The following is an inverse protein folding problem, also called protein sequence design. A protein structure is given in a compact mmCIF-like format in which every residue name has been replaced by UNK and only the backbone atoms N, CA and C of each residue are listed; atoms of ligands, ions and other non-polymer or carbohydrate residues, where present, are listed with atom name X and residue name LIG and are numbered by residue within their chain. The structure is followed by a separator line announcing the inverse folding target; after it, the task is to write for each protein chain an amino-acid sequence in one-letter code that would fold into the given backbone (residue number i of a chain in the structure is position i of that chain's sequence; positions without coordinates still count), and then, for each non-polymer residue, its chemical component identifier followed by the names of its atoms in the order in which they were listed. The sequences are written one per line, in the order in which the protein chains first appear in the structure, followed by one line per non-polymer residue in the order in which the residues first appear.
data_IF_305025568970
#
_entry.id   IF_305025568970
#
_cell.length_a   1.000
_cell.length_b   1.000
_cell.length_c   1.000
_cell.angle_alpha   90.00
_cell.angle_beta   90.00
_cell.angle_gamma   90.00
#
_symmetry.space_group_name_H-M   'P 1'
#
loop_
_entity.id
_entity.type
_entity.pdbx_description
1 polymer ?
#
# COMPACT_ATOMS: atom_id res chain seq x y z
N UNK A 1 -29.64 10.92 -10.74
CA UNK A 1 -28.71 10.80 -9.83
C UNK A 1 -27.95 11.99 -9.60
N UNK A 2 -27.86 12.73 -8.34
CA UNK A 2 -27.37 14.07 -8.56
C UNK A 2 -25.40 13.58 -8.40
N UNK A 3 -24.92 13.68 -9.57
CA UNK A 3 -23.43 13.13 -9.67
C UNK A 3 -22.57 14.24 -8.55
N UNK A 4 -23.17 15.01 -8.16
CA UNK A 4 -22.00 16.25 -7.33
C UNK A 4 -21.84 15.36 -5.95
N UNK A 5 -22.45 14.83 -5.53
CA UNK A 5 -22.51 14.21 -4.21
C UNK A 5 -22.40 12.59 -3.79
N UNK A 6 -21.53 12.52 -5.26
CA UNK A 6 -20.27 11.37 -5.07
C UNK A 6 -19.78 11.33 -3.99
N UNK A 7 -19.76 9.90 -3.04
CA UNK A 7 -18.46 9.86 -2.35
C UNK A 7 -17.11 9.60 -2.40
N UNK A 8 -16.92 9.62 -3.75
CA UNK A 8 -15.82 9.38 -4.48
C UNK A 8 -15.40 10.54 -5.65
N UNK A 9 -13.79 10.99 -5.43
CA UNK A 9 -13.85 11.75 -6.57
C UNK A 9 -14.13 11.52 -7.99
N UNK A 10 -15.02 11.88 -8.39
CA UNK A 10 -15.73 11.79 -10.02
C UNK A 10 -15.63 13.06 -10.55
N UNK A 11 -15.71 13.22 -11.91
CA UNK A 11 -15.38 13.94 -13.07
C UNK A 11 -16.60 13.39 -14.04
N UNK A 12 -17.36 14.41 -14.71
CA UNK A 12 -17.87 14.44 -15.67
C UNK A 12 -17.08 15.21 -16.77
N UNK A 13 -16.40 14.72 -18.13
CA UNK A 13 -15.71 15.96 -19.01
C UNK A 13 -16.74 15.16 -20.36
N UNK A 14 -15.99 16.11 -21.42
CA UNK A 14 -16.20 16.36 -22.78
C UNK A 14 -15.49 15.39 -23.47
N UNK A 15 -15.26 15.43 -24.63
CA UNK A 15 -14.11 14.49 -25.46
C UNK A 15 -12.94 15.62 -25.82
N UNK A 16 -12.82 16.81 -25.26
CA UNK A 16 -11.82 17.97 -25.17
C UNK A 16 -11.65 17.97 -23.80
N UNK A 17 -12.21 17.05 -22.88
CA UNK A 17 -11.13 16.99 -21.19
C UNK A 17 -11.74 18.24 -21.11
N UNK A 18 -12.55 18.76 -21.01
CA UNK A 18 -13.46 19.42 -20.21
C UNK A 18 -14.11 19.14 -19.52
N UNK A 19 -14.02 20.15 -17.86
CA UNK A 19 -14.72 18.94 -16.94
C UNK A 19 -16.62 19.72 -17.19
N UNK A 20 -17.16 19.45 -17.27
CA UNK A 20 -18.69 19.85 -17.20
C UNK A 20 -19.42 19.95 -15.57
N UNK A 21 -18.83 18.79 -14.76
CA UNK A 21 -19.41 18.54 -13.74
C UNK A 21 -18.31 17.84 -12.77
N UNK A 22 -18.01 18.09 -10.97
CA UNK A 22 -17.01 17.39 -10.52
C UNK A 22 -18.07 16.85 -9.30
N UNK A 23 -17.39 15.90 -7.99
CA UNK A 23 -18.20 15.46 -7.18
C UNK A 23 -17.50 16.64 -5.98
N UNK A 24 -18.28 16.55 -5.24
CA UNK A 24 -17.89 17.40 -3.79
C UNK A 24 -16.54 16.50 -3.41
N UNK A 25 -15.95 15.70 -3.51
CA UNK A 25 -14.63 15.05 -2.89
C UNK A 25 -13.89 15.04 -4.16
N UNK A 26 -14.11 15.49 -5.22
CA UNK A 26 -12.86 15.51 -6.63
C UNK A 26 -12.66 17.24 -6.30
N UNK A 27 -13.36 17.98 -6.34
CA UNK A 27 -13.26 19.68 -5.40
C UNK A 27 -12.69 20.08 -4.46
N UNK A 28 -12.55 18.74 -3.44
CA UNK A 28 -11.64 18.65 -2.18
C UNK A 28 -10.15 18.09 -2.63
N UNK A 29 -10.25 17.37 -3.59
CA UNK A 29 -8.92 16.48 -3.72
C UNK A 29 -7.92 17.62 -4.42
N UNK A 30 -8.41 18.08 -5.62
CA UNK A 30 -8.04 18.15 -6.75
C UNK A 30 -8.04 19.83 -7.41
N UNK A 31 -6.98 20.83 -7.37
CA UNK A 31 -7.13 21.71 -7.40
C UNK A 31 -7.27 22.38 -9.16
N UNK A 32 -8.04 22.34 -9.88
CA UNK A 32 -8.53 22.57 -11.27
C UNK A 32 -9.52 23.09 -11.49
N UNK A 33 -9.56 24.30 -12.43
CA UNK A 33 -10.33 24.95 -13.52
C UNK A 33 -10.48 24.70 -14.78
N UNK A 34 -11.36 24.08 -14.94
CA UNK A 34 -11.75 23.92 -16.34
C UNK A 34 -11.65 22.60 -17.42
N UNK A 35 -10.13 22.07 -17.53
CA UNK A 35 -9.55 20.32 -17.76
C UNK A 35 -9.49 19.74 -17.22
N UNK A 36 -9.57 18.31 -17.24
CA UNK A 36 -9.28 17.27 -16.60
C UNK A 36 -7.82 17.26 -16.82
N UNK A 37 -7.47 17.61 -18.02
CA UNK A 37 -5.90 17.62 -18.43
C UNK A 37 -4.61 18.27 -17.42
N UNK A 38 -5.34 19.99 -16.86
CA UNK A 38 -4.89 20.81 -16.28
C UNK A 38 -4.31 20.12 -14.47
N UNK A 39 -5.14 18.98 -14.28
CA UNK A 39 -5.14 17.88 -13.19
C UNK A 39 -3.82 16.54 -13.41
N UNK A 40 -3.47 17.30 -14.44
CA UNK A 40 -1.98 15.31 -15.10
C UNK A 40 -0.99 16.18 -14.65
N UNK A 41 0.03 15.69 -14.10
CA UNK A 41 1.69 16.00 -14.36
C UNK A 41 1.78 15.83 -15.76
N UNK A 42 2.72 16.80 -15.93
CA UNK A 42 3.43 17.08 -17.84
C UNK A 42 3.77 15.47 -18.04
N UNK A 43 4.54 14.81 -17.13
CA UNK A 43 4.80 13.43 -17.46
C UNK A 43 3.77 12.38 -17.71
N UNK A 44 2.32 12.71 -17.47
CA UNK A 44 1.38 11.44 -17.70
C UNK A 44 0.23 12.72 -18.52
N UNK A 45 0.44 13.04 -18.96
CA UNK A 45 -0.43 13.96 -20.27
C UNK A 45 -0.70 12.94 -21.58
N UNK A 46 0.53 12.48 -22.19
CA UNK A 46 0.84 11.91 -23.42
C UNK A 46 -0.03 10.46 -23.50
N UNK A 47 0.00 9.95 -21.72
CA UNK A 47 -0.56 8.71 -21.21
C UNK A 47 -2.27 8.98 -21.38
N UNK A 48 -2.41 10.32 -20.41
CA UNK A 48 -3.83 10.65 -20.23
C UNK A 48 -4.88 10.95 -21.60
N UNK A 49 -3.99 11.44 -22.96
CA UNK A 49 -4.60 11.99 -24.05
C UNK A 49 -5.45 10.68 -24.70
N UNK A 50 -3.87 9.28 -24.92
CA UNK A 50 -3.98 8.15 -25.70
C UNK A 50 -5.20 7.14 -25.03
N UNK A 51 -5.03 7.37 -23.70
CA UNK A 51 -5.74 6.04 -23.01
C UNK A 51 -7.48 6.67 -22.23
N UNK A 52 -7.30 7.64 -22.38
CA UNK A 52 -8.92 8.46 -21.04
C UNK A 52 -9.39 8.70 -22.70
N UNK A 53 -9.79 8.23 -23.18
CA UNK A 53 -10.88 8.19 -24.81
C UNK A 53 -11.86 6.80 -25.04
N UNK A 54 -13.29 7.36 -25.80
CA UNK A 54 -13.95 6.27 -25.94
C UNK A 54 -13.82 5.41 -26.62
N UNK A 55 -12.59 4.86 -27.19
CA UNK A 55 -12.16 4.18 -27.69
C UNK A 55 -11.40 2.82 -26.97
N UNK A 56 -10.84 3.48 -25.53
CA UNK A 56 -10.69 2.46 -24.39
C UNK A 56 -11.41 2.53 -23.30
N UNK A 57 -12.74 2.45 -23.64
CA UNK A 57 -13.56 2.38 -22.13
C UNK A 57 -13.23 1.27 -21.52
N UNK A 58 -13.55 1.40 -20.24
CA UNK A 58 -13.38 0.59 -19.30
C UNK A 58 -11.55 0.24 -18.97
N UNK A 59 -10.70 0.69 -19.87
CA UNK A 59 -9.19 0.63 -19.61
C UNK A 59 -9.13 1.53 -18.23
N UNK A 60 -8.77 0.78 -17.18
CA UNK A 60 -8.32 1.52 -16.12
C UNK A 60 -6.92 2.24 -16.36
N UNK A 61 -6.50 3.49 -15.80
CA UNK A 61 -5.38 4.35 -16.19
C UNK A 61 -4.71 4.74 -15.23
N UNK A 62 -3.37 4.20 -14.68
CA UNK A 62 -2.58 4.91 -13.81
C UNK A 62 -2.03 6.17 -14.13
N UNK A 63 -2.07 7.24 -13.74
CA UNK A 63 -1.60 8.19 -13.96
C UNK A 63 -0.97 9.26 -12.35
N UNK A 64 -0.02 10.06 -12.49
CA UNK A 64 0.57 11.10 -11.87
C UNK A 64 -0.73 12.11 -11.94
N UNK A 65 -1.22 12.79 -10.89
CA UNK A 65 -2.11 13.70 -10.71
C UNK A 65 -1.78 14.79 -9.75
N UNK A 66 -2.11 16.29 -10.10
CA UNK A 66 -1.41 17.74 -9.18
C UNK A 66 -2.55 17.62 -7.80
N UNK A 67 -2.41 17.17 -6.68
CA UNK A 67 -3.24 17.08 -5.64
C UNK A 67 -3.29 18.62 -4.83
N UNK A 68 -4.38 18.84 -4.07
CA UNK A 68 -4.10 19.85 -2.86
C UNK A 68 -3.14 19.77 -2.15
N UNK A 69 -3.14 18.56 -1.43
CA UNK A 69 -2.33 18.11 -0.30
C UNK A 69 -1.40 18.07 -0.51
N UNK A 70 -1.38 16.68 -1.77
CA UNK A 70 0.37 16.13 -2.04
C UNK A 70 0.76 16.49 -3.44
N UNK A 71 1.74 17.63 -3.76
CA UNK A 71 1.50 18.05 -4.82
C UNK A 71 1.47 17.09 -6.36
N UNK A 72 1.89 15.82 -5.97
CA UNK A 72 1.42 14.76 -6.90
C UNK A 72 1.71 13.24 -6.32
N UNK A 73 0.27 12.88 -6.47
CA UNK A 73 -0.19 11.83 -6.22
C UNK A 73 -0.51 10.73 -7.08
N UNK A 74 0.00 9.77 -7.04
CA UNK A 74 -0.37 7.65 -8.39
C UNK A 74 -1.65 8.16 -7.82
N UNK A 75 -2.37 7.73 -9.29
CA UNK A 75 -4.02 8.08 -9.37
C UNK A 75 -4.39 6.93 -10.12
N UNK A 76 -5.28 5.86 -10.10
CA UNK A 76 -5.95 5.03 -10.84
C UNK A 76 -7.18 5.53 -11.33
N UNK A 77 -7.60 5.80 -12.52
CA UNK A 77 -8.47 6.43 -13.35
C UNK A 77 -9.30 5.31 -14.27
N UNK A 78 -10.49 5.26 -13.79
CA UNK A 78 -11.82 4.29 -14.08
C UNK A 78 -12.40 5.77 -14.80
N UNK A 79 -12.62 5.01 -15.86
CA UNK A 79 -13.21 5.82 -17.35
C UNK A 79 -14.90 4.78 -17.81
N UNK A 80 -15.68 6.04 -17.77
CA UNK A 80 -16.65 4.81 -19.06
C UNK A 80 -17.43 5.75 -19.26
N UNK A 81 -17.94 6.02 -20.84
CA UNK A 81 -18.35 7.55 -21.90
C UNK A 81 -19.76 6.63 -21.99
N UNK A 82 -20.69 7.59 -22.40
CA UNK A 82 -22.14 7.27 -23.10
C UNK A 82 -21.95 7.39 -24.35
N UNK A 83 -23.14 7.28 -25.01
CA UNK A 83 -23.48 7.28 -26.66
C UNK A 83 -23.27 8.64 -27.41
N UNK A 84 -23.36 9.80 -26.51
CA UNK A 84 -23.32 11.23 -26.60
C UNK A 84 -21.74 11.47 -26.66
N UNK A 85 -21.07 10.92 -26.03
CA UNK A 85 -19.62 11.13 -26.14
C UNK A 85 -19.10 12.18 -24.92
N UNK A 86 -20.10 11.64 -23.18
CA UNK A 86 -19.51 12.42 -22.29
C UNK A 86 -18.66 11.24 -21.49
N UNK A 87 -17.76 11.65 -20.87
CA UNK A 87 -16.50 10.51 -19.79
C UNK A 87 -16.95 10.73 -18.25
N UNK A 88 -17.29 9.70 -18.01
CA UNK A 88 -17.42 9.35 -16.81
C UNK A 88 -15.73 9.11 -16.01
N UNK A 89 -15.79 9.92 -15.14
CA UNK A 89 -14.01 9.29 -14.36
C UNK A 89 -14.21 9.70 -13.13
N UNK A 90 -13.71 8.32 -12.97
CA UNK A 90 -13.66 8.20 -11.27
C UNK A 90 -12.01 8.11 -10.82
N UNK A 91 -11.62 8.88 -10.01
CA UNK A 91 -9.99 8.87 -9.76
C UNK A 91 -10.53 8.37 -8.28
N UNK A 92 -8.74 7.38 -7.96
CA UNK A 92 -8.75 6.48 -6.91
C UNK A 92 -7.54 7.23 -6.65
N UNK A 93 -6.67 7.75 -5.65
CA UNK A 93 -5.77 8.16 -5.01
C UNK A 93 -4.82 6.78 -4.11
N UNK A 94 -4.15 5.93 -4.89
CA UNK A 94 -2.90 5.37 -4.15
C UNK A 94 -3.14 5.82 -3.08
N UNK A 95 -3.17 5.34 -1.97
CA UNK A 95 -2.26 5.98 -0.43
C UNK A 95 -0.85 5.70 -0.18
N UNK A 96 -0.13 6.90 0.09
CA UNK A 96 1.50 6.99 0.10
C UNK A 96 1.67 6.03 1.34
N UNK A 97 1.13 5.85 2.61
CA UNK A 97 1.08 5.21 3.64
C UNK A 97 1.27 3.60 2.98
N UNK A 98 0.51 3.23 1.82
CA UNK A 98 1.17 1.98 1.59
C UNK A 98 2.15 1.31 1.08
N UNK A 99 2.72 2.52 0.11
CA UNK A 99 3.88 2.91 -0.70
C UNK A 99 5.14 2.92 0.83
N UNK A 100 4.77 3.72 1.63
CA UNK A 100 6.01 3.51 2.83
C UNK A 100 5.98 2.24 3.68
N UNK A 101 4.65 1.80 4.15
CA UNK A 101 4.96 0.71 4.45
C UNK A 101 5.72 -0.91 3.55
N UNK A 102 5.09 -0.77 1.98
CA UNK A 102 5.67 -1.53 1.15
C UNK A 102 7.58 -1.05 1.01
N UNK A 103 8.27 0.59 1.02
CA UNK A 103 9.16 0.54 0.99
C UNK A 103 10.03 0.28 1.89
N UNK A 104 9.34 0.14 3.38
CA UNK A 104 10.27 -0.48 4.48
C UNK A 104 10.24 -2.00 4.97
N UNK A 105 9.20 -2.68 4.52
CA UNK A 105 9.17 -3.94 4.32
C UNK A 105 10.40 -4.31 3.08
N UNK A 106 9.97 -3.95 2.22
CA UNK A 106 12.07 -3.93 1.42
C UNK A 106 13.04 -3.86 1.57
N UNK A 107 13.06 -2.52 2.68
CA UNK A 107 14.44 -2.24 3.26
C UNK A 107 14.65 -3.33 4.29
N UNK A 108 13.82 -3.77 5.25
CA UNK A 108 13.98 -5.13 6.21
C UNK A 108 14.14 -5.94 5.84
N UNK A 109 13.91 -6.61 4.31
CA UNK A 109 13.67 -7.96 3.73
C UNK A 109 15.40 -7.85 3.60
N UNK A 110 15.66 -6.85 2.64
CA UNK A 110 17.39 -6.59 2.03
C UNK A 110 18.22 -6.96 2.98
N UNK A 111 17.45 -5.96 4.46
CA UNK A 111 18.62 -5.81 5.52
C UNK A 111 18.56 -7.49 6.20
N UNK A 112 17.69 -8.09 5.99
CA UNK A 112 17.61 -9.57 6.56
C UNK A 112 18.31 -10.62 5.72
N UNK A 113 18.90 -10.41 4.72
CA UNK A 113 19.64 -10.85 3.44
C UNK A 113 20.87 -10.85 4.13
N UNK A 114 21.45 -9.73 3.88
CA UNK A 114 22.95 -9.78 4.39
C UNK A 114 23.59 -10.48 5.63
N UNK A 115 22.79 -11.01 7.12
CA UNK A 115 23.58 -11.10 8.25
C UNK A 115 23.73 -12.73 7.19
N UNK A 116 23.09 -13.41 6.47
CA UNK A 116 23.34 -14.71 5.74
C UNK A 116 24.69 -14.67 5.12
N UNK A 117 25.00 -13.65 4.65
CA UNK A 117 26.34 -14.06 3.87
C UNK A 117 27.81 -13.52 4.08
N UNK A 118 27.60 -12.91 5.86
CA UNK A 118 29.36 -12.95 5.76
C UNK A 118 29.49 -13.62 7.37
N UNK A 119 29.31 -14.90 7.44
CA UNK A 119 29.16 -15.50 8.59
C UNK A 119 30.72 -16.56 8.31
N UNK A 120 31.98 -16.21 9.17
CA UNK A 120 32.93 -17.40 8.88
C UNK A 120 32.49 -17.98 9.24
N UNK A 121 32.99 -19.57 8.68
CA UNK A 121 32.42 -20.82 8.83
C UNK A 121 33.12 -21.39 10.23
N UNK A 122 34.18 -20.64 10.83
CA UNK A 122 34.35 -21.05 12.62
C UNK A 122 33.96 -20.61 13.60
N UNK A 123 32.81 -20.00 13.60
CA UNK A 123 32.16 -19.66 14.58
C UNK A 123 31.11 -20.99 14.79
N UNK A 124 30.76 -21.81 13.84
CA UNK A 124 29.58 -23.08 13.45
C UNK A 124 29.92 -23.84 14.75
N UNK A 125 31.16 -24.38 15.22
CA UNK A 125 32.06 -25.36 16.26
C UNK A 125 31.12 -24.85 17.64
N UNK A 126 31.03 -23.90 17.82
CA UNK A 126 30.82 -23.83 19.53
C UNK A 126 29.69 -23.23 20.19
N UNK A 127 28.85 -22.79 19.02
CA UNK A 127 27.34 -22.36 19.44
C UNK A 127 25.90 -23.32 19.19
N UNK A 128 25.53 -23.95 20.13
CA UNK A 128 24.06 -24.69 19.94
C UNK A 128 23.73 -25.89 18.80
N UNK A 129 23.72 -27.13 19.11
CA UNK A 129 23.49 -27.92 17.84
C UNK A 129 22.05 -27.00 16.97
N UNK A 130 22.48 -27.42 15.64
CA UNK A 130 21.37 -26.99 14.50
C UNK A 130 20.28 -26.69 14.57
N UNK A 131 19.52 -27.19 15.68
CA UNK A 131 18.24 -27.22 16.34
C UNK A 131 18.42 -25.34 17.24
N UNK A 132 19.05 -25.45 17.43
CA UNK A 132 19.22 -24.47 18.37
C UNK A 132 18.82 -22.80 17.47
N UNK A 133 20.19 -22.76 16.34
CA UNK A 133 20.09 -22.12 15.35
C UNK A 133 18.55 -22.12 14.61
N UNK A 134 18.16 -22.67 14.22
CA UNK A 134 16.52 -23.29 13.49
C UNK A 134 15.48 -22.65 14.61
N UNK A 135 15.82 -22.38 15.94
CA UNK A 135 14.45 -21.83 16.98
C UNK A 135 14.88 -20.24 17.04
N UNK A 136 16.33 -19.66 16.92
CA UNK A 136 16.82 -18.50 16.89
C UNK A 136 16.32 -17.68 15.45
N UNK A 137 16.32 -18.44 14.80
CA UNK A 137 16.12 -17.79 13.72
C UNK A 137 14.40 -17.76 13.51
N UNK A 138 13.79 -18.90 13.68
CA UNK A 138 12.68 -18.80 13.78
C UNK A 138 11.86 -17.70 14.92
N UNK A 139 12.19 -17.46 15.86
CA UNK A 139 11.79 -16.24 16.76
C UNK A 139 12.38 -15.45 16.19
N UNK A 140 13.59 -14.85 15.68
CA UNK A 140 13.64 -13.22 14.80
C UNK A 140 12.95 -13.07 13.94
N UNK A 141 12.41 -14.09 12.95
CA UNK A 141 11.52 -13.77 12.36
C UNK A 141 9.96 -13.82 12.55
N UNK A 142 9.37 -13.90 13.51
CA UNK A 142 8.57 -14.35 14.61
C UNK A 142 8.38 -12.99 15.33
N UNK A 143 9.26 -11.92 15.49
CA UNK A 143 9.58 -10.83 16.32
C UNK A 143 9.71 -9.57 15.21
N UNK A 144 10.16 -9.83 14.16
CA UNK A 144 9.65 -8.90 12.86
C UNK A 144 8.62 -8.55 11.92
N UNK A 145 7.60 -9.80 12.45
CA UNK A 145 6.51 -10.26 12.21
C UNK A 145 5.77 -9.30 12.68
N UNK A 146 6.18 -9.36 14.52
CA UNK A 146 5.10 -8.57 15.56
C UNK A 146 5.41 -7.35 15.44
N UNK A 147 6.68 -6.64 14.96
CA UNK A 147 7.24 -5.18 15.14
C UNK A 147 5.95 -4.84 13.45
N UNK A 148 5.87 -5.70 12.64
CA UNK A 148 5.24 -4.95 11.31
C UNK A 148 3.54 -4.73 11.71
N UNK A 149 3.17 -5.74 12.47
CA UNK A 149 1.60 -5.89 12.94
C UNK A 149 1.74 -4.87 13.60
N UNK A 150 2.37 -4.32 14.66
CA UNK A 150 2.93 -3.42 15.23
C UNK A 150 2.62 -1.38 14.64
N UNK A 151 3.54 -1.70 13.11
CA UNK A 151 3.34 -0.34 12.32
C UNK A 151 2.05 -0.59 11.61
N UNK A 152 1.35 -1.26 11.24
CA UNK A 152 0.10 -1.51 10.79
C UNK A 152 -0.81 -1.22 11.30
N UNK A 153 -0.72 -1.27 12.67
CA UNK A 153 -2.01 -1.28 13.43
C UNK A 153 -2.74 0.33 13.42
N UNK A 154 -2.11 1.49 13.36
CA UNK A 154 -3.19 2.50 13.43
C UNK A 154 -3.94 2.37 12.16
N UNK A 155 -3.64 1.93 10.95
CA UNK A 155 -4.23 1.84 9.77
C UNK A 155 -5.26 0.69 9.96
N UNK A 156 -5.01 -0.29 10.64
CA UNK A 156 -6.44 -1.12 11.34
C UNK A 156 -7.50 -0.89 11.84
N UNK A 157 -6.80 0.22 12.78
CA UNK A 157 -8.01 0.88 13.46
C UNK A 157 -8.75 1.74 12.61
N UNK A 158 -7.76 2.29 11.99
CA UNK A 158 -8.60 3.41 10.92
C UNK A 158 -9.97 2.63 9.82
N UNK A 159 -9.34 0.94 9.52
CA UNK A 159 -10.69 0.46 8.85
C UNK A 159 -11.11 -0.68 9.72
N UNK A 160 -11.26 -0.85 11.15
CA UNK A 160 -11.58 -1.01 12.34
C UNK A 160 -11.49 -2.95 11.97
N UNK A 161 -10.20 -3.27 11.61
CA UNK A 161 -9.68 -4.42 11.68
C UNK A 161 -9.15 -4.65 12.52
N UNK A 162 -8.66 -4.05 13.56
CA UNK A 162 -8.18 -4.25 14.97
C UNK A 162 -7.58 -5.85 15.16
N UNK A 163 -8.82 -6.30 15.31
CA UNK A 163 -9.31 -7.84 16.10
C UNK A 163 -8.57 -8.95 15.03
N UNK A 164 -7.61 -8.45 13.98
CA UNK A 164 -6.39 -9.65 13.39
C UNK A 164 -5.54 -9.25 13.66
N UNK A 165 -5.36 -8.07 13.81
CA UNK A 165 -3.52 -7.45 14.13
C UNK A 165 -2.91 -8.12 15.71
N UNK A 166 -4.95 -7.89 16.10
CA UNK A 166 -4.55 -8.60 18.04
C UNK A 166 -4.47 -9.84 18.14
N UNK A 167 -5.22 -11.15 16.95
CA UNK A 167 -5.56 -12.70 16.73
C UNK A 167 -3.93 -12.98 16.52
N UNK A 168 -2.99 -12.29 15.19
CA UNK A 168 -1.66 -12.77 14.65
C UNK A 168 -0.85 -12.08 15.88
N UNK A 169 -0.93 -11.13 16.59
CA UNK A 169 0.12 -10.57 17.69
C UNK A 169 0.29 -11.50 18.46
N UNK A 170 -1.25 -12.23 19.56
CA UNK A 170 -1.55 -13.56 20.37
C UNK A 170 -0.86 -14.80 19.94
N UNK A 171 -0.87 -15.16 18.83
CA UNK A 171 -0.34 -16.37 17.98
C UNK A 171 0.84 -16.31 18.05
N UNK A 172 1.68 -14.96 17.85
CA UNK A 172 2.91 -14.82 17.65
C UNK A 172 4.06 -15.02 19.27
N UNK A 173 3.11 -14.19 20.40
CA UNK A 173 3.80 -14.54 21.54
C UNK A 173 3.26 -15.55 22.20
N UNK A 174 2.61 -16.38 21.71
CA UNK A 174 2.41 -17.83 22.30
C UNK A 174 3.32 -18.63 21.60
N UNK A 175 3.66 -18.13 20.35
CA UNK A 175 5.12 -19.11 19.26
C UNK A 175 5.83 -18.99 20.11
N UNK A 176 6.45 -17.76 20.64
CA UNK A 176 7.58 -16.90 20.94
C UNK A 176 7.86 -17.88 22.31
N UNK A 177 6.66 -17.99 23.13
CA UNK A 177 6.59 -18.60 24.64
C UNK A 177 6.61 -20.01 24.40
N UNK A 178 6.41 -20.91 23.45
CA UNK A 178 6.43 -22.56 23.29
C UNK A 178 8.46 -22.56 23.35
N UNK A 179 8.26 -21.74 22.09
CA UNK A 179 9.44 -21.75 21.82
C UNK A 179 11.12 -21.66 22.78
N UNK A 180 10.23 -20.79 23.92
CA UNK A 180 11.15 -20.20 25.67
C UNK A 180 10.90 -21.44 26.07
N UNK A 181 9.69 -22.21 26.46
CA UNK A 181 9.38 -23.48 27.04
C UNK A 181 9.61 -24.99 26.93
N UNK A 182 10.24 -25.10 25.20
CA UNK A 182 10.79 -26.37 24.71
C UNK A 182 12.21 -26.78 25.20
N UNK A 183 12.76 -25.96 26.39
CA UNK A 183 13.98 -26.36 26.99
C UNK A 183 13.84 -27.12 28.32
N UNK A 184 14.26 -28.39 28.22
CA UNK A 184 14.65 -29.20 29.16
C UNK A 184 15.62 -28.24 29.83
N UNK A 185 15.12 -27.86 31.43
CA UNK A 185 15.98 -27.56 32.29
C UNK A 185 17.28 -28.46 33.08
N UNK A 186 18.19 -28.66 32.11
CA UNK A 186 19.35 -29.09 32.22
C UNK A 186 20.18 -29.15 33.51
N UNK A 187 19.04 -29.47 34.70
CA UNK A 187 20.27 -30.01 36.07
C UNK A 187 21.33 -28.72 36.64
N UNK A 188 21.06 -28.34 38.07
CA UNK A 188 21.67 -28.09 39.10
C UNK A 188 20.66 -28.71 40.33
N UNK A 189 22.00 -29.94 40.59
CA UNK A 189 21.72 -30.94 41.78
C UNK A 189 21.17 -30.28 42.88
#
# INVERSE_FOLDING_TARGET
MDMTRMPVPYFCIDRDYYILTASSQAEAMFAGNGSLLDLIDEGSVDKATTYISPSHANVMVELIMKTRTTPLALVDVYQSWDEEGTGHIVCICQSRQFQIVTDQLHRLHEDLKEPARNRPAEMARTAGGPVMMRIRELSAALTTIRELVDLLYPSLLEMNQTVYADIIKEQIDRALRDAAAGYPQTGKR
#
